data_IF_972729770043
#
_entry.id   IF_972729770043
#
_cell.length_a   1.000
_cell.length_b   1.000
_cell.length_c   1.000
_cell.angle_alpha   90.00
_cell.angle_beta   90.00
_cell.angle_gamma   90.00
#
_symmetry.space_group_name_H-M   'P 1'
#
loop_
_entity.id
_entity.type
_entity.pdbx_description
1 polymer ?
#
# COMPACT_ATOMS: atom_id res chain seq x y z
N UNK A 1 3.99 -10.09 -15.69
CA UNK A 1 5.53 -9.22 -16.18
C UNK A 1 5.81 -8.60 -15.20
N UNK A 2 7.09 -8.26 -15.05
CA UNK A 2 7.68 -7.65 -13.98
C UNK A 2 8.82 -6.73 -14.30
N UNK A 3 8.42 -5.40 -14.70
CA UNK A 3 9.42 -4.19 -15.25
C UNK A 3 9.77 -3.70 -14.41
N UNK A 4 9.74 -3.85 -13.15
CA UNK A 4 11.04 -3.87 -11.91
C UNK A 4 11.14 -4.44 -10.94
N UNK A 5 11.79 -5.70 -10.76
CA UNK A 5 12.50 -5.86 -9.02
C UNK A 5 13.75 -5.43 -8.45
N UNK A 6 13.60 -4.70 -7.78
CA UNK A 6 14.63 -4.21 -7.26
C UNK A 6 15.53 -5.44 -6.74
N UNK A 7 15.86 -6.25 -7.17
CA UNK A 7 16.65 -7.51 -6.88
C UNK A 7 18.62 -7.11 -6.56
N UNK A 8 19.11 -7.93 -6.38
CA UNK A 8 20.41 -7.48 -6.03
C UNK A 8 21.29 -7.08 -7.25
N UNK A 9 20.37 -7.71 -8.90
CA UNK A 9 20.85 -7.62 -9.56
C UNK A 9 21.17 -5.81 -10.55
N UNK A 10 20.03 -5.12 -9.99
CA UNK A 10 19.78 -3.84 -10.17
C UNK A 10 20.46 -3.26 -9.60
N UNK A 11 21.65 -2.19 -9.37
CA UNK A 11 21.96 -1.08 -8.90
C UNK A 11 21.86 -0.06 -9.73
N UNK A 12 21.35 0.71 -9.10
CA UNK A 12 20.72 2.41 -9.17
C UNK A 12 22.52 2.87 -8.94
N UNK A 13 22.94 3.31 -9.77
CA UNK A 13 24.44 4.39 -9.09
C UNK A 13 23.96 5.62 -9.38
N UNK A 14 25.15 6.47 -9.01
CA UNK A 14 24.87 7.78 -8.93
C UNK A 14 24.84 8.86 -10.30
N UNK A 15 23.75 9.41 -10.25
CA UNK A 15 23.08 9.99 -11.65
C UNK A 15 25.06 10.64 -12.41
N UNK A 16 25.41 11.95 -11.50
CA UNK A 16 26.41 12.07 -12.06
C UNK A 16 28.10 11.39 -12.43
N UNK A 17 28.07 10.35 -11.46
CA UNK A 17 28.87 9.58 -11.76
C UNK A 17 28.73 8.76 -12.97
N UNK A 18 27.53 8.37 -14.03
CA UNK A 18 27.06 7.91 -14.92
C UNK A 18 26.98 8.69 -15.70
N UNK A 19 26.64 10.04 -15.88
CA UNK A 19 26.68 11.01 -16.54
C UNK A 19 27.79 11.03 -17.08
N UNK A 20 28.90 11.47 -16.20
CA UNK A 20 30.29 11.45 -16.48
C UNK A 20 30.96 10.46 -17.82
N UNK A 21 30.45 9.42 -16.92
CA UNK A 21 31.13 8.05 -17.61
C UNK A 21 30.57 7.72 -19.34
N UNK A 22 28.99 8.06 -19.39
CA UNK A 22 28.68 8.28 -20.44
C UNK A 22 29.50 9.12 -21.58
N UNK A 23 29.36 10.29 -20.91
CA UNK A 23 30.09 11.56 -21.67
C UNK A 23 31.60 10.71 -22.32
N UNK A 24 32.09 10.07 -21.40
CA UNK A 24 33.81 9.67 -21.76
C UNK A 24 33.99 8.97 -22.93
N UNK A 25 32.53 7.62 -23.21
CA UNK A 25 32.19 7.15 -23.98
C UNK A 25 32.31 7.85 -25.63
N UNK A 26 30.97 8.81 -24.96
CA UNK A 26 30.84 9.93 -26.21
C UNK A 26 32.08 10.66 -26.70
N UNK A 27 33.00 11.08 -26.15
CA UNK A 27 34.26 11.95 -26.64
C UNK A 27 34.60 10.54 -28.02
N UNK A 28 34.85 9.48 -28.03
CA UNK A 28 35.05 8.83 -29.17
C UNK A 28 34.18 9.03 -30.51
N UNK A 29 33.17 9.41 -30.10
CA UNK A 29 32.18 9.92 -31.40
C UNK A 29 32.29 10.80 -31.95
N UNK A 30 31.58 10.81 -33.21
CA UNK A 30 31.27 11.80 -34.05
C UNK A 30 29.89 12.69 -33.56
N UNK A 31 29.57 13.76 -32.27
CA UNK A 31 28.15 13.77 -31.45
C UNK A 31 27.89 14.91 -32.00
N UNK A 32 26.87 15.67 -32.45
CA UNK A 32 26.60 17.19 -32.72
C UNK A 32 25.83 17.72 -31.79
N UNK A 33 25.16 16.76 -31.11
CA UNK A 33 23.66 17.05 -29.95
C UNK A 33 24.00 16.19 -28.81
N UNK A 34 24.22 16.64 -27.50
CA UNK A 34 24.26 15.82 -26.33
C UNK A 34 23.54 16.32 -25.95
N UNK A 35 21.88 15.28 -26.01
CA UNK A 35 20.74 15.03 -24.54
C UNK A 35 20.38 14.20 -23.46
N UNK A 36 20.89 14.68 -22.57
CA UNK A 36 20.22 13.79 -21.40
C UNK A 36 18.72 13.52 -21.04
N UNK A 37 18.35 12.44 -21.25
CA UNK A 37 17.59 11.42 -21.04
C UNK A 37 16.68 11.00 -19.15
N UNK A 38 16.27 12.01 -18.72
CA UNK A 38 16.31 11.73 -17.26
C UNK A 38 15.13 11.74 -16.69
N UNK A 39 14.98 10.75 -15.20
CA UNK A 39 13.66 10.08 -14.34
C UNK A 39 14.45 11.17 -12.94
N UNK A 40 14.49 12.76 -12.70
CA UNK A 40 15.23 13.37 -11.79
C UNK A 40 14.26 14.50 -11.52
N UNK A 41 14.71 15.21 -10.39
CA UNK A 41 14.20 16.58 -9.72
C UNK A 41 14.71 17.67 -10.75
N UNK A 42 13.89 18.99 -11.04
CA UNK A 42 14.52 20.06 -11.76
C UNK A 42 15.65 20.33 -11.15
N UNK A 43 16.00 20.37 -10.10
CA UNK A 43 17.39 21.34 -9.64
C UNK A 43 18.46 20.04 -9.87
N UNK A 44 18.11 18.88 -9.81
CA UNK A 44 19.14 17.77 -10.19
C UNK A 44 19.81 18.11 -11.65
N UNK A 45 18.55 18.11 -13.01
CA UNK A 45 18.72 18.39 -13.91
C UNK A 45 19.34 19.88 -14.26
N UNK A 46 19.15 20.79 -13.69
CA UNK A 46 20.04 22.05 -13.45
C UNK A 46 21.57 21.44 -13.45
N UNK A 47 21.63 21.08 -11.91
CA UNK A 47 23.18 20.62 -11.65
C UNK A 47 23.37 19.91 -12.81
N UNK A 48 23.04 18.72 -12.97
CA UNK A 48 23.55 18.22 -14.08
C UNK A 48 24.17 19.11 -15.67
N UNK A 49 23.07 19.87 -16.35
CA UNK A 49 23.51 21.00 -17.12
C UNK A 49 25.02 21.92 -16.81
N UNK A 50 24.62 22.49 -15.66
CA UNK A 50 26.04 23.12 -14.94
C UNK A 50 27.33 22.28 -14.70
N UNK A 51 27.17 20.94 -14.40
CA UNK A 51 28.29 20.28 -14.14
C UNK A 51 28.63 19.80 -15.42
N UNK A 52 28.20 19.36 -16.50
CA UNK A 52 28.60 18.73 -17.53
C UNK A 52 28.02 19.94 -18.88
N UNK A 53 29.09 20.88 -19.28
CA UNK A 53 28.63 22.22 -20.00
C UNK A 53 28.63 21.29 -21.30
N UNK A 54 29.28 20.01 -21.76
CA UNK A 54 28.93 19.44 -23.04
C UNK A 54 27.62 18.99 -23.41
N UNK A 55 26.76 18.87 -22.42
CA UNK A 55 24.86 18.51 -22.56
C UNK A 55 24.64 19.65 -22.88
N UNK A 56 23.63 19.94 -24.16
CA UNK A 56 22.94 20.50 -24.69
C UNK A 56 21.46 20.59 -24.08
N UNK A 57 20.74 19.81 -23.91
CA UNK A 57 19.47 19.88 -23.05
C UNK A 57 19.62 18.75 -22.20
N UNK A 58 17.98 18.34 -21.29
CA UNK A 58 17.55 17.49 -20.67
C UNK A 58 16.05 17.15 -21.46
N UNK A 59 15.49 15.60 -21.69
CA UNK A 59 14.14 15.48 -21.79
C UNK A 59 14.30 14.80 -20.33
N UNK A 60 13.24 15.31 -19.38
CA UNK A 60 13.12 14.75 -17.95
C UNK A 60 11.66 14.12 -17.56
N UNK A 61 10.99 13.65 -17.08
CA UNK A 61 9.75 12.21 -16.42
C UNK A 61 9.17 13.50 -16.94
N UNK A 62 7.51 13.75 -16.64
CA UNK A 62 6.60 14.21 -16.67
C UNK A 62 6.23 14.44 -14.98
N UNK A 63 5.95 16.31 -14.86
CA UNK A 63 5.87 16.73 -13.57
C UNK A 63 4.61 17.03 -13.24
N UNK A 64 3.56 16.98 -14.73
CA UNK A 64 2.37 17.43 -14.48
C UNK A 64 1.69 16.44 -15.10
N UNK A 65 -0.22 15.91 -14.57
CA UNK A 65 -0.91 15.16 -15.78
C UNK A 65 -1.14 15.74 -16.88
N UNK A 66 -1.56 17.18 -16.39
CA UNK A 66 -2.07 17.91 -18.00
C UNK A 66 -1.13 19.10 -18.19
N UNK A 67 -0.12 19.58 -18.07
CA UNK A 67 0.75 20.51 -18.02
C UNK A 67 2.09 19.85 -18.93
N UNK A 68 2.85 20.06 -20.01
CA UNK A 68 4.11 20.24 -19.72
C UNK A 68 5.06 21.53 -19.24
N UNK A 69 5.98 20.96 -18.98
CA UNK A 69 7.16 22.03 -18.48
C UNK A 69 8.51 22.52 -19.75
N UNK A 70 8.74 23.58 -19.33
CA UNK A 70 9.30 24.00 -20.40
C UNK A 70 10.41 24.92 -19.58
N UNK A 71 11.64 24.25 -18.83
CA UNK A 71 12.89 24.79 -18.25
C UNK A 71 13.65 25.29 -18.91
N UNK A 72 14.80 26.22 -18.26
CA UNK A 72 16.28 26.37 -19.19
C UNK A 72 17.31 26.33 -17.77
N UNK A 73 18.39 26.17 -17.67
CA UNK A 73 19.62 26.46 -16.87
C UNK A 73 21.47 26.67 -18.84
N UNK A 74 21.64 28.18 -18.22
CA UNK A 74 22.13 28.83 -19.32
C UNK A 74 22.05 28.76 -20.38
N UNK A 75 20.95 29.00 -20.73
CA UNK A 75 20.10 28.83 -22.03
C UNK A 75 20.07 27.26 -22.75
N UNK A 76 20.06 26.16 -21.92
CA UNK A 76 19.97 25.24 -23.04
C UNK A 76 18.51 24.71 -22.04
N UNK A 77 18.14 24.09 -22.93
CA UNK A 77 16.29 23.59 -22.29
C UNK A 77 15.97 22.26 -21.88
N UNK A 78 15.38 22.01 -20.68
CA UNK A 78 14.94 21.19 -19.19
C UNK A 78 13.27 20.71 -19.93
N UNK A 79 12.72 19.68 -20.55
CA UNK A 79 11.33 19.96 -21.33
C UNK A 79 11.26 18.04 -21.00
N UNK A 80 9.75 18.39 -19.85
CA UNK A 80 9.09 17.16 -19.39
C UNK A 80 7.59 17.58 -20.06
N UNK A 81 7.37 16.30 -20.25
CA UNK A 81 5.91 16.89 -21.16
C UNK A 81 5.26 16.54 -20.07
N UNK A 82 3.83 16.41 -20.24
CA UNK A 82 2.97 16.46 -19.42
C UNK A 82 2.23 14.70 -19.32
N UNK A 83 1.29 14.37 -18.52
CA UNK A 83 1.47 12.78 -18.05
C UNK A 83 -0.05 12.21 -18.89
N UNK A 84 -0.12 10.57 -18.85
CA UNK A 84 -0.94 9.96 -19.42
C UNK A 84 -1.20 10.18 -21.42
N UNK A 85 0.63 10.70 -22.33
CA UNK A 85 0.32 10.59 -23.26
C UNK A 85 -0.23 11.95 -23.94
N UNK A 86 -0.57 13.00 -22.95
CA UNK A 86 -1.63 14.04 -23.16
C UNK A 86 -1.04 14.87 -24.02
N UNK A 87 0.52 14.78 -24.54
CA UNK A 87 1.21 15.74 -24.98
C UNK A 87 2.72 15.23 -26.01
N UNK A 88 3.02 15.32 -26.55
CA UNK A 88 4.14 15.35 -27.09
C UNK A 88 5.48 16.78 -26.80
N UNK A 89 6.66 16.59 -26.19
CA UNK A 89 8.14 17.35 -26.55
C UNK A 89 8.08 17.35 -28.37
N UNK A 90 8.27 18.23 -29.00
CA UNK A 90 8.40 18.86 -29.80
C UNK A 90 10.13 19.94 -30.07
N UNK A 91 11.31 19.13 -30.20
CA UNK A 91 12.41 19.75 -30.39
C UNK A 91 12.73 19.98 -31.39
N UNK A 92 12.80 21.27 -31.87
CA UNK A 92 13.74 21.89 -32.98
C UNK A 92 15.32 21.92 -32.69
N UNK A 93 16.02 21.77 -33.10
CA UNK A 93 17.23 21.86 -33.66
C UNK A 93 17.84 22.56 -34.61
N UNK A 94 18.73 23.52 -34.52
CA UNK A 94 19.79 24.16 -35.67
C UNK A 94 21.13 24.04 -35.57
N UNK A 95 22.01 23.31 -36.59
CA UNK A 95 23.33 23.37 -36.50
C UNK A 95 24.33 24.44 -37.41
N UNK A 96 24.83 25.00 -36.81
CA UNK A 96 26.12 25.69 -37.47
C UNK A 96 27.94 25.21 -37.21
N UNK A 97 28.67 25.75 -38.49
CA UNK A 97 29.56 24.94 -38.64
C UNK A 97 30.08 25.73 -37.38
N UNK A 98 30.44 25.16 -36.28
CA UNK A 98 31.85 25.85 -35.29
C UNK A 98 31.09 26.52 -34.21
N UNK A 99 29.84 26.23 -34.14
CA UNK A 99 28.77 26.77 -32.83
C UNK A 99 27.80 25.56 -32.29
N UNK A 100 27.52 25.64 -30.77
CA UNK A 100 26.58 25.06 -30.62
C UNK A 100 25.66 24.84 -30.74
N UNK A 101 24.99 23.96 -31.06
CA UNK A 101 23.27 23.62 -31.45
C UNK A 101 22.75 24.62 -30.76
N UNK A 102 21.60 25.51 -31.70
CA UNK A 102 20.35 26.01 -31.08
C UNK A 102 19.37 25.38 -30.90
N UNK A 103 18.82 25.43 -29.74
CA UNK A 103 17.83 24.42 -29.10
C UNK A 103 16.66 24.98 -28.61
N UNK A 104 15.38 24.89 -29.51
CA UNK A 104 14.00 25.46 -29.27
C UNK A 104 13.10 24.25 -28.94
N UNK A 105 11.88 24.54 -28.44
CA UNK A 105 11.43 23.51 -28.07
C UNK A 105 9.17 24.25 -27.84
N UNK A 106 8.47 23.43 -28.03
CA UNK A 106 7.14 23.48 -27.96
C UNK A 106 6.26 22.26 -27.97
N UNK A 107 5.59 22.32 -26.64
CA UNK A 107 4.75 20.96 -26.25
C UNK A 107 3.34 21.23 -27.25
N UNK A 108 3.23 19.40 -27.99
CA UNK A 108 2.26 19.66 -28.66
C UNK A 108 1.39 18.60 -27.55
N UNK A 109 -0.04 19.40 -27.62
CA UNK A 109 -1.19 19.28 -26.60
C UNK A 109 -1.82 17.64 -27.93
N UNK A 110 -1.66 16.33 -27.25
CA UNK A 110 -2.73 15.33 -27.91
C UNK A 110 -3.61 15.17 -27.20
N UNK A 111 -5.19 15.80 -27.85
CA UNK A 111 -6.59 15.84 -27.31
C UNK A 111 -7.20 15.36 -28.34
N UNK A 112 -8.67 15.25 -28.18
CA UNK A 112 -9.71 15.07 -29.36
C UNK A 112 -9.53 15.86 -30.51
N UNK A 113 -8.81 16.67 -31.05
CA UNK A 113 -8.48 17.27 -32.21
C UNK A 113 -7.76 16.94 -32.82
N UNK A 114 -6.71 15.70 -32.41
CA UNK A 114 -6.21 15.39 -33.16
C UNK A 114 -6.73 14.12 -33.52
N UNK A 115 -6.69 13.96 -34.94
CA UNK A 115 -7.28 12.68 -35.48
C UNK A 115 -6.65 11.60 -35.40
N UNK A 116 -6.99 10.62 -34.44
CA UNK A 116 -6.72 9.05 -34.66
C UNK A 116 -6.14 8.57 -36.21
N UNK A 117 -4.62 7.69 -35.99
CA UNK A 117 -4.45 6.52 -36.62
C UNK A 117 -5.18 5.56 -36.97
N UNK A 118 -5.72 5.13 -37.99
CA UNK A 118 -7.03 4.29 -38.11
C UNK A 118 -6.80 2.82 -37.67
N UNK A 119 -5.01 2.75 -38.03
CA UNK A 119 -4.69 1.54 -37.88
C UNK A 119 -4.35 1.17 -36.71
N UNK A 120 -3.61 2.19 -35.44
CA UNK A 120 -3.34 1.94 -34.43
C UNK A 120 -5.07 2.10 -33.30
N UNK A 121 -5.83 2.94 -33.77
CA UNK A 121 -7.27 2.64 -33.20
C UNK A 121 -7.89 1.81 -33.48
N UNK A 122 -8.18 0.61 -34.77
CA UNK A 122 -8.35 -0.37 -34.76
C UNK A 122 -7.76 -1.48 -34.13
N UNK A 123 -6.57 -1.33 -33.69
CA UNK A 123 -5.89 -2.53 -32.96
C UNK A 123 -5.85 -2.17 -31.29
N UNK A 124 -5.97 -0.90 -30.92
CA UNK A 124 -6.74 -0.30 -29.87
C UNK A 124 -7.70 -0.91 -29.35
N UNK A 125 -8.92 -0.65 -30.26
CA UNK A 125 -10.54 -1.17 -30.02
C UNK A 125 -10.08 -2.63 -30.23
N UNK A 126 -9.28 -3.60 -30.70
CA UNK A 126 -8.98 -4.84 -30.57
C UNK A 126 -9.10 -5.38 -29.24
N UNK A 127 -7.77 -5.01 -28.94
CA UNK A 127 -7.41 -4.93 -27.06
C UNK A 127 -8.54 -5.05 -26.12
N UNK A 128 -9.06 -3.83 -26.61
CA UNK A 128 -9.95 -3.35 -25.54
C UNK A 128 -11.29 -3.92 -25.40
N UNK A 129 -11.47 -4.85 -26.16
CA UNK A 129 -12.87 -5.45 -26.70
C UNK A 129 -12.04 -7.12 -26.11
N UNK A 130 -11.10 -7.44 -26.25
CA UNK A 130 -10.66 -8.48 -25.96
C UNK A 130 -10.48 -8.53 -24.55
N UNK A 131 -10.49 -7.53 -23.84
CA UNK A 131 -9.85 -7.27 -22.18
C UNK A 131 -11.68 -7.09 -21.82
N UNK A 132 -12.42 -6.38 -22.25
CA UNK A 132 -13.59 -6.48 -21.66
C UNK A 132 -14.22 -7.45 -21.62
N UNK A 133 -14.27 -8.07 -22.42
CA UNK A 133 -14.57 -9.84 -22.71
C UNK A 133 -14.18 -10.64 -21.62
N UNK A 134 -12.66 -10.24 -21.21
CA UNK A 134 -12.50 -11.11 -19.85
C UNK A 134 -12.75 -10.51 -18.68
N UNK A 135 -12.77 -9.06 -18.43
CA UNK A 135 -13.26 -8.58 -17.22
C UNK A 135 -14.48 -8.85 -17.00
N UNK A 136 -15.48 -9.16 -17.73
CA UNK A 136 -17.11 -9.14 -17.63
C UNK A 136 -17.19 -10.44 -17.49
N UNK A 137 -16.12 -11.01 -17.02
CA UNK A 137 -16.95 -12.72 -16.67
C UNK A 137 -17.39 -12.15 -15.18
N UNK A 138 -18.19 -13.02 -14.92
CA UNK A 138 -19.38 -12.68 -13.60
C UNK A 138 -18.32 -13.89 -12.75
N UNK A 139 -18.36 -13.36 -11.82
CA UNK A 139 -17.57 -14.56 -10.59
C UNK A 139 -19.05 -14.53 -9.42
N UNK A 140 -20.17 -14.03 -9.29
CA UNK A 140 -20.84 -14.18 -8.07
C UNK A 140 -22.05 -13.13 -8.32
N UNK A 141 -23.05 -12.88 -7.13
CA UNK A 141 -24.04 -11.91 -7.22
C UNK A 141 -23.62 -11.47 -5.88
N UNK A 142 -23.29 -9.79 -5.74
CA UNK A 142 -23.12 -9.37 -4.54
C UNK A 142 -24.71 -9.16 -3.79
N UNK A 143 -25.46 -9.59 -2.72
CA UNK A 143 -26.72 -9.44 -2.22
C UNK A 143 -27.05 -7.59 -1.70
N UNK A 144 -25.32 -7.16 -1.45
CA UNK A 144 -24.94 -5.97 -0.65
C UNK A 144 -24.08 -5.55 -1.05
N UNK A 145 -24.17 -4.16 -1.29
CA UNK A 145 -22.23 -3.05 -2.04
C UNK A 145 -21.49 -3.54 -0.96
N UNK A 146 -20.57 -3.90 -1.35
CA UNK A 146 -18.83 -4.18 -0.96
C UNK A 146 -18.99 -2.52 -0.91
N UNK A 147 -18.13 -1.94 0.68
CA UNK A 147 -17.59 -0.73 0.96
C UNK A 147 -16.50 -0.87 1.62
N UNK A 148 -15.44 -0.57 1.19
CA UNK A 148 -14.08 -0.36 1.71
C UNK A 148 -13.71 1.17 2.40
N UNK A 149 -14.85 2.23 1.74
CA UNK A 149 -14.34 3.09 2.69
C UNK A 149 -13.13 4.27 1.85
N UNK A 150 -13.13 3.60 0.38
CA UNK A 150 -11.68 4.49 -0.22
C UNK A 150 -12.22 5.88 -0.89
N UNK A 151 -13.05 5.58 -1.32
CA UNK A 151 -14.04 7.22 -1.70
C UNK A 151 -14.32 7.97 -1.26
N UNK A 152 -14.64 7.67 0.39
CA UNK A 152 -14.71 8.94 1.31
C UNK A 152 -13.53 8.87 2.57
N UNK A 153 -14.05 8.16 3.30
CA UNK A 153 -13.26 7.84 5.15
C UNK A 153 -11.67 7.27 5.21
N UNK A 154 -11.78 6.29 4.11
CA UNK A 154 -10.60 5.00 3.84
C UNK A 154 -11.34 4.48 5.30
N UNK A 155 -12.38 3.91 5.77
CA UNK A 155 -13.11 2.79 6.63
C UNK A 155 -12.21 1.64 6.65
N UNK A 156 -11.77 0.77 5.92
CA UNK A 156 -10.91 -0.45 5.74
C UNK A 156 -9.15 -0.10 6.59
N UNK A 157 -9.01 0.94 6.57
CA UNK A 157 -7.70 1.36 7.52
C UNK A 157 -7.69 2.06 8.98
N UNK A 158 -8.99 1.64 9.40
CA UNK A 158 -9.26 2.07 10.78
C UNK A 158 -10.42 1.31 11.63
N UNK A 159 -11.27 0.93 10.54
CA UNK A 159 -12.85 0.22 11.03
C UNK A 159 -12.74 -1.26 10.23
N UNK A 160 -13.82 -2.04 10.93
CA UNK A 160 -14.35 -2.85 10.28
C UNK A 160 -15.03 -2.76 8.55
N UNK A 161 -14.60 -3.45 7.65
CA UNK A 161 -15.37 -3.12 6.11
C UNK A 161 -15.77 -4.37 5.92
N UNK A 162 -16.82 -4.36 5.22
CA UNK A 162 -17.68 -5.78 4.43
C UNK A 162 -16.99 -6.03 3.25
N UNK A 163 -16.02 -5.65 2.48
CA UNK A 163 -15.32 -5.60 1.58
C UNK A 163 -14.09 -6.46 2.19
N UNK A 164 -13.36 -5.90 3.42
CA UNK A 164 -12.05 -6.25 4.30
C UNK A 164 -12.70 -7.71 4.57
N UNK A 165 -14.09 -7.73 5.26
CA UNK A 165 -14.18 -9.35 5.77
C UNK A 165 -14.52 -10.76 4.50
N UNK A 166 -14.74 -10.07 3.44
CA UNK A 166 -15.34 -11.21 1.89
C UNK A 166 -13.91 -11.17 1.70
N UNK A 167 -12.66 -10.28 1.79
CA UNK A 167 -11.56 -10.76 1.07
C UNK A 167 -10.75 -11.93 1.76
N UNK A 168 -10.84 -11.32 3.78
CA UNK A 168 -10.42 -11.81 4.54
C UNK A 168 -10.81 -13.68 4.42
N UNK A 169 -11.93 -13.57 4.41
CA UNK A 169 -12.77 -14.82 4.31
C UNK A 169 -12.48 -15.80 3.01
N UNK A 170 -12.12 -15.12 2.11
CA UNK A 170 -11.84 -15.82 0.70
C UNK A 170 -10.29 -16.41 1.24
N UNK A 171 -9.49 -15.56 1.72
CA UNK A 171 -8.09 -15.93 2.14
C UNK A 171 -8.13 -17.28 3.38
N UNK A 172 -8.99 -17.11 4.19
CA UNK A 172 -8.73 -18.15 5.23
C UNK A 172 -9.60 -19.68 4.77
N UNK A 173 -10.71 -19.58 3.98
CA UNK A 173 -11.30 -20.47 3.40
C UNK A 173 -10.06 -21.52 1.82
N UNK A 174 -9.75 -20.59 1.43
CA UNK A 174 -8.64 -21.35 0.58
C UNK A 174 -7.79 -22.04 0.99
N UNK A 175 -6.84 -21.42 2.14
CA UNK A 175 -6.18 -22.30 2.81
C UNK A 175 -6.49 -23.26 3.80
N UNK A 176 -7.71 -23.27 3.85
CA UNK A 176 -8.31 -23.84 5.46
C UNK A 176 -7.63 -23.77 6.74
N UNK A 177 -7.43 -21.85 6.84
CA UNK A 177 -6.56 -21.46 7.99
C UNK A 177 -7.35 -21.43 9.07
N UNK A 178 -7.02 -21.32 10.06
CA UNK A 178 -7.33 -20.63 11.45
C UNK A 178 -7.84 -19.54 10.99
N UNK A 179 -6.86 -18.30 10.48
CA UNK A 179 -7.02 -17.03 10.19
C UNK A 179 -6.87 -16.29 9.01
N UNK A 180 -7.50 -15.54 8.58
CA UNK A 180 -7.03 -14.70 7.29
C UNK A 180 -6.91 -12.95 7.35
N UNK A 181 -5.94 -12.53 7.25
CA UNK A 181 -5.69 -11.01 6.95
C UNK A 181 -5.36 -10.77 5.88
N UNK A 182 -5.92 -9.33 5.57
CA UNK A 182 -6.26 -8.58 4.74
C UNK A 182 -5.44 -6.89 5.49
N UNK A 183 -4.28 -6.64 4.63
CA UNK A 183 -3.71 -5.25 5.16
C UNK A 183 -5.02 -4.12 4.26
N UNK A 184 -5.37 -3.15 5.09
CA UNK A 184 -6.81 -2.08 4.41
C UNK A 184 -6.10 -1.63 3.33
N UNK A 185 -5.22 -1.15 3.37
CA UNK A 185 -4.35 -0.22 1.91
C UNK A 185 -3.98 -1.15 0.76
N UNK A 186 -4.20 -2.66 1.00
CA UNK A 186 -4.38 -3.54 -0.31
C UNK A 186 -6.01 -3.59 -0.97
N UNK A 187 -7.06 -3.10 -0.06
CA UNK A 187 -8.01 -2.85 -0.95
C UNK A 187 -8.76 -1.58 -1.64
N UNK A 188 -8.70 -1.61 -2.88
CA UNK A 188 -8.40 -0.24 -3.61
C UNK A 188 -9.77 0.41 -3.92
N UNK A 189 -10.76 -0.57 -4.02
CA UNK A 189 -12.53 0.46 -4.30
C UNK A 189 -13.39 -0.47 -3.57
N UNK A 190 -14.61 0.29 -4.12
CA UNK A 190 -16.02 -0.14 -3.35
C UNK A 190 -16.65 -1.16 -4.91
N UNK A 191 -17.29 -1.81 -4.56
CA UNK A 191 -18.32 -2.99 -5.73
C UNK A 191 -19.76 -3.03 -5.14
N UNK A 192 -20.47 -2.37 -6.32
CA UNK A 192 -21.93 -2.19 -6.40
C UNK A 192 -22.38 -3.53 -6.15
N UNK A 193 -24.23 -3.31 -5.43
CA UNK A 193 -24.90 -4.85 -5.51
C UNK A 193 -25.14 -5.17 -6.65
N UNK A 194 -25.16 -6.31 -6.71
CA UNK A 194 -25.37 -6.89 -7.92
C UNK A 194 -24.66 -7.74 -8.51
N UNK A 195 -24.27 -7.74 -10.11
CA UNK A 195 -23.59 -8.79 -10.50
C UNK A 195 -21.97 -8.68 -10.04
N UNK A 196 -21.24 -9.16 -9.93
CA UNK A 196 -19.97 -9.03 -9.73
C UNK A 196 -18.84 -9.58 -10.28
N UNK A 197 -17.90 -8.89 -11.27
CA UNK A 197 -17.00 -9.13 -12.09
C UNK A 197 -15.71 -9.29 -11.94
N UNK A 198 -14.68 -9.45 -13.08
CA UNK A 198 -13.49 -10.17 -12.32
C UNK A 198 -12.63 -8.65 -12.82
N UNK A 199 -13.58 -7.44 -13.51
CA UNK A 199 -13.27 -6.40 -13.07
C UNK A 199 -13.35 -5.59 -12.20
N UNK A 200 -14.25 -5.75 -11.03
CA UNK A 200 -14.47 -5.50 -10.40
C UNK A 200 -13.52 -5.79 -8.68
N UNK A 201 -13.47 -7.42 -9.13
CA UNK A 201 -12.44 -7.80 -8.07
C UNK A 201 -10.78 -7.50 -8.26
N UNK A 202 -10.41 -7.49 -9.34
CA UNK A 202 -9.20 -6.75 -9.63
C UNK A 202 -9.42 -5.10 -9.31
N UNK A 203 -10.37 -4.84 -9.43
CA UNK A 203 -10.28 -2.88 -9.02
C UNK A 203 -10.21 -3.31 -7.46
N UNK A 204 -10.56 -3.95 -6.76
CA UNK A 204 -10.42 -4.49 -5.49
C UNK A 204 -8.94 -4.74 -4.69
N UNK A 205 -8.86 -5.50 -5.81
CA UNK A 205 -7.23 -5.94 -5.48
C UNK A 205 -6.09 -5.91 -6.22
N UNK A 206 -5.55 -4.52 -7.14
CA UNK A 206 -4.57 -4.56 -8.11
C UNK A 206 -3.09 -5.19 -8.61
N UNK A 207 -3.25 -5.11 -6.84
CA UNK A 207 -1.48 -5.12 -6.99
C UNK A 207 -0.85 -6.57 -7.02
N UNK A 208 -2.11 -7.66 -7.36
CA UNK A 208 -2.01 -9.44 -7.39
C UNK A 208 -0.56 -9.55 -6.29
N UNK A 209 -0.85 -9.54 -5.49
CA UNK A 209 0.14 -9.97 -4.24
C UNK A 209 -0.67 -12.00 -4.49
N UNK A 210 0.18 -12.33 -3.81
CA UNK A 210 -0.06 -13.60 -3.36
C UNK A 210 -0.78 -14.38 -2.09
N UNK A 211 -1.96 -15.12 -1.83
CA UNK A 211 -1.68 -15.24 -0.37
C UNK A 211 -1.54 -16.48 -0.21
N UNK A 212 -0.36 -16.28 0.82
CA UNK A 212 0.84 -16.69 1.36
C UNK A 212 0.01 -17.80 3.10
N UNK A 213 0.36 -19.03 3.40
CA UNK A 213 0.19 -19.58 4.72
C UNK A 213 1.45 -19.26 5.43
N UNK A 214 1.01 -18.98 6.84
CA UNK A 214 1.93 -18.77 7.83
C UNK A 214 1.56 -19.55 8.98
N UNK A 215 2.56 -20.10 9.87
CA UNK A 215 2.33 -20.47 11.03
C UNK A 215 2.73 -19.29 12.19
N UNK A 216 2.34 -18.84 13.25
CA UNK A 216 2.44 -17.59 13.81
C UNK A 216 2.10 -17.85 15.05
N UNK A 217 2.70 -17.70 16.51
CA UNK A 217 2.63 -17.75 17.54
C UNK A 217 1.38 -16.44 17.68
N UNK A 218 0.92 -17.02 18.72
CA UNK A 218 -0.43 -15.71 19.17
C UNK A 218 0.89 -14.39 19.65
N UNK A 219 1.67 -14.42 20.33
CA UNK A 219 2.63 -13.33 20.52
C UNK A 219 2.77 -12.68 19.81
N UNK A 220 3.21 -12.99 18.05
CA UNK A 220 3.52 -13.10 16.99
C UNK A 220 2.13 -12.17 15.95
N UNK A 221 1.50 -12.46 16.23
CA UNK A 221 -0.18 -12.58 15.60
C UNK A 221 -0.47 -10.92 16.14
N UNK A 222 -0.62 -10.99 17.68
CA UNK A 222 -0.67 -9.82 18.52
C UNK A 222 0.16 -8.56 18.13
N UNK A 223 1.42 -9.12 17.73
CA UNK A 223 2.23 -7.94 17.27
C UNK A 223 1.90 -7.37 15.34
N UNK A 224 1.55 -8.24 14.84
CA UNK A 224 1.09 -8.38 13.57
C UNK A 224 -0.09 -7.19 13.82
N UNK A 225 -0.97 -7.11 14.45
CA UNK A 225 -2.27 -6.63 14.49
C UNK A 225 -1.97 -5.36 15.17
N UNK A 226 -1.15 -5.41 16.60
CA UNK A 226 -0.54 -4.10 17.00
C UNK A 226 0.05 -3.09 16.33
N UNK A 227 1.28 -3.93 15.03
CA UNK A 227 1.40 -2.43 14.16
C UNK A 227 0.35 -2.13 13.33
N UNK A 228 -0.84 -2.83 12.56
CA UNK A 228 -1.51 -2.33 12.04
C UNK A 228 -2.20 -1.22 12.88
N UNK A 229 -2.48 -1.24 13.94
CA UNK A 229 -2.89 -0.11 14.99
C UNK A 229 -2.40 1.21 15.04
N UNK A 230 -1.06 0.84 14.86
CA UNK A 230 0.20 1.94 15.53
C UNK A 230 0.09 2.88 14.52
N UNK A 231 -0.21 3.15 13.54
CA UNK A 231 -0.66 4.73 12.79
C UNK A 231 -2.15 4.50 12.34
N UNK A 232 -3.17 4.25 12.97
CA UNK A 232 -4.27 4.35 13.12
C UNK A 232 -4.88 5.44 12.44
N UNK A 233 -4.13 6.32 13.48
CA UNK A 233 -4.75 7.90 13.48
C UNK A 233 -4.69 8.66 11.97
N UNK A 234 -3.14 8.10 11.55
CA UNK A 234 -2.83 8.76 10.32
C UNK A 234 -3.58 7.93 8.67
N UNK A 235 -4.46 6.49 9.15
CA UNK A 235 -5.33 5.89 8.46
C UNK A 235 -4.62 5.07 7.19
N UNK A 236 -3.14 4.75 8.33
CA UNK A 236 -2.35 3.64 7.68
C UNK A 236 -2.75 2.73 6.63
N UNK A 237 -1.98 2.10 5.58
CA UNK A 237 -2.44 0.99 5.08
C UNK A 237 -2.22 -0.32 5.64
N UNK A 238 -1.56 -0.47 6.82
CA UNK A 238 -1.42 -1.67 7.53
C UNK A 238 -2.20 -1.82 8.32
N UNK A 239 -3.67 -1.35 8.74
CA UNK A 239 -4.99 -1.67 9.27
C UNK A 239 -4.79 -3.02 8.85
N UNK A 240 -5.32 -4.09 10.24
CA UNK A 240 -5.82 -5.79 9.48
C UNK A 240 -7.15 -5.53 9.77
N UNK A 241 -7.85 -5.98 8.39
CA UNK A 241 -8.80 -6.72 8.37
C UNK A 241 -8.94 -8.15 8.78
N UNK A 242 -9.95 -8.99 9.39
CA UNK A 242 -9.53 -10.18 9.69
C UNK A 242 -10.76 -11.00 9.24
N UNK A 243 -10.60 -12.53 9.61
CA UNK A 243 -11.21 -13.70 9.19
C UNK A 243 -10.78 -14.41 10.50
N UNK A 244 -11.76 -15.22 11.33
CA UNK A 244 -11.86 -16.16 12.22
C UNK A 244 -11.28 -16.08 13.25
N UNK A 245 -10.79 -14.19 13.63
CA UNK A 245 -10.53 -13.83 14.84
C UNK A 245 -11.40 -12.33 14.97
N UNK A 246 -11.67 -12.15 16.20
CA UNK A 246 -12.42 -10.63 16.54
C UNK A 246 -11.25 -9.64 17.54
N UNK A 247 -11.34 -8.75 17.06
CA UNK A 247 -10.49 -7.23 18.31
C UNK A 247 -10.74 -6.69 18.75
N UNK A 248 -11.25 -5.91 19.73
CA UNK A 248 -10.97 -4.42 20.09
C UNK A 248 -9.85 -3.27 20.24
N UNK A 249 -10.28 -2.59 20.13
CA UNK A 249 -8.88 -1.76 20.12
C UNK A 249 -8.96 -0.34 20.48
N UNK A 250 -8.42 0.48 21.46
CA UNK A 250 -8.40 2.01 21.87
C UNK A 250 -7.23 2.60 21.02
N UNK A 251 -7.99 3.73 19.73
CA UNK A 251 -7.62 4.55 18.56
C UNK A 251 -6.99 5.31 19.44
N UNK A 252 -6.71 5.79 20.94
CA UNK A 252 -5.87 6.58 21.39
C UNK A 252 -4.93 6.17 22.55
N UNK A 253 -4.98 4.65 22.32
CA UNK A 253 -3.70 4.10 23.36
C UNK A 253 -2.67 4.23 22.50
N UNK A 254 -1.52 3.85 23.47
CA UNK A 254 -0.01 4.25 23.58
C UNK A 254 0.46 3.69 22.35
N UNK A 255 1.28 4.55 21.60
CA UNK A 255 1.81 3.88 20.13
C UNK A 255 0.91 4.06 18.70
N UNK A 256 -0.20 5.31 19.24
CA UNK A 256 -1.08 5.44 18.18
C UNK A 256 -2.22 4.81 17.65
N UNK A 257 -2.81 3.70 18.79
CA UNK A 257 -3.48 2.76 18.75
C UNK A 257 -3.58 1.36 19.87
N UNK A 258 -3.71 0.81 20.32
CA UNK A 258 -3.64 -0.06 21.09
C UNK A 258 -5.04 -1.33 21.42
N UNK A 259 -4.69 -2.61 21.14
CA UNK A 259 -5.54 -3.96 21.28
C UNK A 259 -5.42 -3.76 22.46
N UNK A 260 -7.14 -3.42 23.05
CA UNK A 260 -7.44 -4.03 24.11
C UNK A 260 -7.93 -5.55 24.46
N UNK A 261 -8.35 -5.80 23.41
CA UNK A 261 -8.87 -7.50 23.83
C UNK A 261 -8.87 -8.43 21.89
N UNK A 262 -8.16 -9.38 21.75
CA UNK A 262 -8.06 -10.04 21.00
C UNK A 262 -8.04 -11.73 21.12
N UNK A 263 -10.01 -11.80 20.21
CA UNK A 263 -10.34 -13.40 20.30
C UNK A 263 -10.21 -14.28 19.18
N UNK A 264 -10.47 -15.42 19.49
CA UNK A 264 -10.87 -16.69 18.30
C UNK A 264 -11.76 -17.70 18.79
N UNK A 265 -12.79 -17.21 17.85
CA UNK A 265 -14.27 -17.22 19.01
C UNK A 265 -14.65 -17.03 19.87
N UNK A 266 -14.63 -17.76 21.30
CA UNK A 266 -14.66 -17.41 22.51
C UNK A 266 -14.00 -16.91 23.71
N UNK A 267 -12.46 -17.73 23.29
CA UNK A 267 -11.46 -17.58 23.63
C UNK A 267 -10.40 -16.74 23.11
N UNK A 268 -9.55 -16.35 24.38
CA UNK A 268 -8.53 -15.18 24.17
C UNK A 268 -7.25 -16.05 23.40
N UNK A 269 -6.50 -15.13 22.28
CA UNK A 269 -5.18 -15.61 21.54
C UNK A 269 -3.97 -15.95 22.69
N UNK A 270 -3.90 -17.23 22.97
CA UNK A 270 -2.80 -18.19 23.64
C UNK A 270 -1.44 -17.51 22.96
N UNK A 271 -0.25 -16.62 23.80
CA UNK A 271 0.68 -16.35 23.13
C UNK A 271 1.32 -17.41 22.74
N UNK A 272 1.78 -18.52 23.26
CA UNK A 272 2.53 -19.17 22.70
C UNK A 272 2.35 -20.54 22.06
N UNK A 273 0.85 -20.28 21.69
CA UNK A 273 0.13 -20.89 20.55
C UNK A 273 0.22 -21.05 19.36
N UNK A 274 0.75 -22.09 18.53
CA UNK A 274 0.70 -21.62 16.86
C UNK A 274 -0.50 -21.36 16.32
N UNK A 275 -0.69 -20.67 15.51
CA UNK A 275 -2.04 -20.47 14.40
C UNK A 275 -1.47 -20.20 12.87
N UNK A 276 -2.16 -20.89 11.86
CA UNK A 276 -2.30 -20.69 10.48
C UNK A 276 -2.85 -19.66 10.11
N UNK A 277 -2.46 -18.83 9.71
CA UNK A 277 -2.82 -17.28 9.03
C UNK A 277 -2.52 -17.25 7.60
N UNK A 278 -3.54 -17.07 7.27
CA UNK A 278 -3.87 -16.60 5.47
C UNK A 278 -3.43 -15.13 4.97
N UNK A 279 -2.35 -14.90 4.47
CA UNK A 279 -2.11 -13.40 4.48
C UNK A 279 -1.40 -12.73 3.15
N UNK A 280 -1.72 -11.47 2.66
CA UNK A 280 -0.78 -11.22 1.25
C UNK A 280 0.86 -11.52 1.54
N UNK A 281 1.13 -12.14 0.27
CA UNK A 281 2.73 -11.58 0.61
C UNK A 281 3.76 -10.62 0.41
N UNK A 282 2.49 -9.10 0.35
CA UNK A 282 3.10 -7.71 0.75
C UNK A 282 3.19 -7.50 2.32
N UNK A 283 2.25 -8.47 3.32
CA UNK A 283 2.73 -8.28 5.02
C UNK A 283 3.80 -9.30 5.26
N UNK A 284 3.92 -10.41 4.65
CA UNK A 284 4.85 -11.75 4.94
C UNK A 284 6.51 -11.23 4.18
N UNK A 285 6.65 -10.24 3.33
CA UNK A 285 7.89 -9.63 2.75
C UNK A 285 7.82 -8.55 3.25
N UNK A 286 7.71 -7.86 4.40
CA UNK A 286 7.66 -6.87 4.87
C UNK A 286 6.99 -5.22 4.77
N UNK A 287 6.12 -5.17 3.05
CA UNK A 287 5.66 -4.03 2.89
C UNK A 287 4.90 -3.69 4.42
N UNK A 288 4.56 -2.49 4.32
CA UNK A 288 3.81 -1.75 5.04
C UNK A 288 4.23 -1.70 6.56
N UNK A 289 6.11 -1.93 6.74
CA UNK A 289 6.43 -2.12 7.90
C UNK A 289 6.11 -3.58 8.27
N UNK A 290 5.90 -4.17 8.36
CA UNK A 290 5.69 -5.09 8.68
C UNK A 290 7.23 -6.56 9.20
N UNK A 291 7.94 -5.88 9.15
CA UNK A 291 9.19 -6.51 9.82
C UNK A 291 9.46 -7.76 10.83
N UNK A 292 8.77 -8.31 11.19
CA UNK A 292 8.16 -9.42 11.95
C UNK A 292 8.40 -10.90 12.34
N UNK A 293 8.66 -10.80 10.55
CA UNK A 293 8.29 -12.00 9.69
C UNK A 293 9.34 -12.97 9.85
N UNK A 294 10.86 -12.36 9.87
CA UNK A 294 12.25 -12.89 9.89
C UNK A 294 11.53 -14.76 10.55
N UNK A 295 11.51 -14.76 11.44
CA UNK A 295 11.74 -16.21 11.71
C UNK A 295 10.71 -16.67 11.78
N UNK A 296 9.35 -16.54 10.78
CA UNK A 296 8.20 -17.34 10.58
C UNK A 296 8.01 -18.41 9.82
N UNK A 297 7.57 -19.56 10.71
CA UNK A 297 7.50 -20.72 9.29
C UNK A 297 6.33 -20.63 8.57
N UNK A 298 7.17 -20.61 7.36
CA UNK A 298 6.06 -20.30 6.65
C UNK A 298 5.61 -22.02 5.86
N UNK A 299 4.34 -22.28 5.72
CA UNK A 299 3.56 -23.31 5.46
C UNK A 299 3.25 -23.32 3.55
N UNK A 300 3.05 -22.36 3.43
CA UNK A 300 3.17 -22.14 1.99
C UNK A 300 3.59 -20.06 1.55
N UNK A 301 4.39 -20.20 0.64
CA UNK A 301 5.10 -18.90 0.40
C UNK A 301 4.93 -18.47 -0.88
N UNK A 302 5.22 -17.24 -1.49
CA UNK A 302 4.74 -16.33 -2.29
C UNK A 302 5.24 -17.06 -3.79
N UNK A 303 5.99 -17.98 -3.75
CA UNK A 303 6.57 -18.70 -5.37
C UNK A 303 5.51 -19.98 -5.26
N UNK A 304 4.59 -20.00 -4.77
CA UNK A 304 3.62 -21.24 -4.98
C UNK A 304 2.08 -20.99 -4.74
N UNK A 305 2.00 -19.97 -3.91
CA UNK A 305 0.46 -19.64 -3.28
C UNK A 305 -0.20 -18.57 -4.94
N UNK A 306 -1.18 -18.59 -4.90
CA UNK A 306 -1.97 -18.20 -5.83
C UNK A 306 -2.61 -16.64 -5.79
N UNK A 307 -2.74 -15.78 -6.52
CA UNK A 307 -2.73 -15.04 -6.66
C UNK A 307 -3.92 -14.37 -5.71
N UNK A 308 -3.99 -13.09 -4.80
CA UNK A 308 -5.24 -12.79 -4.22
C UNK A 308 -6.30 -12.71 -5.08
N UNK A 309 -6.07 -12.13 -5.98
CA UNK A 309 -7.75 -11.93 -6.86
C UNK A 309 -8.26 -13.61 -7.13
N UNK A 310 -7.51 -14.31 -7.86
CA UNK A 310 -7.90 -15.27 -8.08
C UNK A 310 -8.66 -15.93 -6.58
N UNK A 311 -8.04 -15.96 -5.81
CA UNK A 311 -8.75 -16.22 -4.47
C UNK A 311 -9.84 -15.92 -4.18
N UNK A 312 -9.85 -14.46 -4.23
CA UNK A 312 -11.50 -14.07 -4.07
C UNK A 312 -12.59 -14.87 -5.07
N UNK A 313 -11.63 -14.27 -6.13
CA UNK A 313 -12.15 -15.23 -7.31
C UNK A 313 -13.17 -16.04 -7.50
N UNK A 314 -12.42 -17.05 -7.23
CA UNK A 314 -12.52 -18.36 -7.08
C UNK A 314 -13.87 -18.47 -5.66
N UNK A 315 -13.57 -17.83 -4.47
CA UNK A 315 -14.43 -18.41 -3.77
C UNK A 315 -15.52 -17.16 -3.95
N UNK A 316 -15.47 -16.13 -4.24
CA UNK A 316 -17.07 -15.61 -4.87
C UNK A 316 -17.87 -16.55 -5.94
N UNK A 317 -17.09 -17.06 -6.68
CA UNK A 317 -17.69 -18.50 -7.52
C UNK A 317 -18.66 -19.62 -7.06
N UNK A 318 -17.84 -20.09 -5.82
CA UNK A 318 -18.10 -21.21 -4.85
C UNK A 318 -19.33 -20.47 -4.21
N UNK A 319 -19.47 -19.51 -3.92
CA UNK A 319 -20.53 -18.86 -3.16
C UNK A 319 -22.02 -18.89 -4.10
N UNK A 320 -21.67 -17.98 -5.78
CA UNK A 320 -22.69 -17.43 -6.23
C UNK A 320 -23.69 -16.65 -5.84
N UNK A 321 -23.77 -16.70 -4.72
CA UNK A 321 -24.59 -15.25 -3.93
C UNK A 321 -23.54 -14.93 -2.86
N UNK A 322 -23.38 -13.62 -2.67
CA UNK A 322 -22.19 -13.01 -1.63
C UNK A 322 -23.27 -11.94 -0.60
N UNK A 323 -23.19 -12.45 0.71
CA UNK A 323 -23.59 -11.40 1.26
C UNK A 323 -23.21 -11.21 2.49
N UNK A 324 -21.72 -10.63 2.22
CA UNK A 324 -20.82 -10.07 3.25
C UNK A 324 -21.09 -8.81 4.36
N UNK A 325 -21.31 -8.91 5.69
CA UNK A 325 -21.57 -7.50 6.19
C UNK A 325 -20.83 -7.59 7.12
N UNK A 326 -20.78 -6.57 8.41
CA UNK A 326 -19.95 -6.18 8.94
C UNK A 326 -20.58 -7.28 10.24
N UNK A 327 -19.83 -7.68 10.84
CA UNK A 327 -19.76 -8.94 12.02
C UNK A 327 -19.76 -8.09 13.25
N UNK A 328 -19.21 -7.06 13.71
CA UNK A 328 -18.25 -7.01 15.00
C UNK A 328 -16.90 -7.71 15.16
N UNK A 329 -16.67 -7.84 14.08
CA UNK A 329 -15.07 -8.36 14.12
C UNK A 329 -13.69 -7.48 14.50
N UNK A 330 -14.04 -6.47 13.71
CA UNK A 330 -13.47 -5.04 14.20
C UNK A 330 -14.25 -4.07 14.95
N UNK A 331 -14.19 -4.03 16.73
CA UNK A 331 -14.29 -3.29 17.73
C UNK A 331 -13.60 -1.78 17.93
N UNK A 332 -14.10 -0.70 17.54
CA UNK A 332 -13.08 0.71 17.90
C UNK A 332 -13.64 1.37 19.10
N UNK A 333 -13.28 0.98 20.34
CA UNK A 333 -13.54 1.30 21.61
C UNK A 333 -13.52 3.36 21.58
N UNK A 334 -15.23 3.98 20.89
CA UNK A 334 -15.49 5.38 21.47
C UNK A 334 -14.72 5.49 22.61
N UNK A 335 -14.61 6.81 22.86
CA UNK A 335 -14.45 7.44 24.46
C UNK A 335 -15.59 8.13 24.14
N UNK A 336 -16.80 7.58 23.88
CA UNK A 336 -17.64 8.47 24.72
C UNK A 336 -18.03 9.10 25.95
N UNK A 337 -17.59 10.32 25.66
CA UNK A 337 -18.80 11.63 26.72
C UNK A 337 -19.67 11.70 27.31
N UNK A 338 -19.99 10.32 27.75
CA UNK A 338 -21.21 9.83 27.92
C UNK A 338 -21.64 9.18 29.15
N UNK A 339 -20.14 8.86 29.88
CA UNK A 339 -20.13 8.36 31.43
C UNK A 339 -20.29 9.65 32.15
N UNK A 340 -20.79 10.90 32.13
CA UNK A 340 -20.79 12.27 33.18
C UNK A 340 -22.09 12.59 33.00
N UNK A 341 -23.06 11.82 32.38
CA UNK A 341 -24.88 11.84 32.99
C UNK A 341 -24.89 10.47 32.83
N UNK A 342 -24.92 9.93 34.58
CA UNK A 342 -25.69 9.00 35.09
C UNK A 342 -24.84 7.83 35.82
N UNK A 343 -25.07 7.61 37.15
CA UNK A 343 -24.64 6.46 37.60
C UNK A 343 -23.09 6.81 38.78
N UNK A 344 -23.28 7.19 40.11
CA UNK A 344 -22.63 7.25 41.13
C UNK A 344 -21.67 6.26 41.09
N UNK A 345 -20.77 5.72 40.72
CA UNK A 345 -19.80 4.52 41.07
C UNK A 345 -19.09 4.78 42.40
N UNK A 346 -18.97 5.43 43.39
CA UNK A 346 -18.83 5.76 44.73
C UNK A 346 -18.96 4.92 45.33
N UNK A 347 -19.53 3.77 45.48
CA UNK A 347 -19.85 2.88 46.67
C UNK A 347 -19.74 1.39 46.38
N UNK A 348 -19.33 1.32 45.85
CA UNK A 348 -18.88 -0.59 44.99
C UNK A 348 -17.58 -0.88 44.51
N UNK A 349 -16.39 0.19 45.37
CA UNK A 349 -15.18 -0.08 45.94
C UNK A 349 -15.06 -0.63 47.51
N UNK A 350 -16.08 -0.40 48.12
CA UNK A 350 -16.26 -0.52 49.74
C UNK A 350 -16.46 -1.42 50.58
N UNK A 351 -16.11 -3.16 49.72
CA UNK A 351 -16.80 -3.81 50.26
C UNK A 351 -16.24 -5.43 50.06
N UNK A 352 -14.89 -4.80 49.32
CA UNK A 352 -13.28 -6.15 49.57
C UNK A 352 -12.51 -6.25 49.91
N UNK A 353 -12.26 -5.11 50.70
CA UNK A 353 -10.84 -5.15 51.84
C UNK A 353 -11.45 -5.19 52.69
N UNK A 354 -12.41 -6.27 53.74
CA UNK A 354 -12.53 -6.87 54.65
C UNK A 354 -12.22 -8.28 55.27
N UNK A 355 -11.55 -8.93 54.66
CA UNK A 355 -11.21 -10.54 55.02
C UNK A 355 -9.71 -10.33 54.59
N UNK A 356 -8.80 -10.20 55.40
CA UNK A 356 -7.45 -11.15 56.23
C UNK A 356 -6.42 -9.91 56.33
N UNK A 357 -6.72 -9.26 57.28
CA UNK A 357 -5.44 -8.71 58.46
C UNK A 357 -5.00 -10.15 59.60
N UNK A 358 -4.50 -10.95 59.26
CA UNK A 358 -3.72 -11.11 60.32
C UNK A 358 -1.66 -11.41 59.83
N UNK A 359 -1.01 -10.50 60.72
CA UNK A 359 0.36 -11.06 60.52
C UNK A 359 0.87 -10.50 59.90
N UNK A 360 1.96 -9.30 59.68
CA UNK A 360 2.75 -9.36 60.74
C UNK A 360 3.45 -7.56 61.18
N UNK A 361 3.66 -7.88 62.86
CA UNK A 361 4.09 -6.53 63.18
C UNK A 361 5.10 -5.88 63.04
N UNK A 362 5.43 -4.40 62.75
CA UNK A 362 6.36 -3.41 63.25
C UNK A 362 7.62 -3.86 63.00
N UNK A 363 8.05 -2.86 62.06
CA UNK A 363 9.96 -1.77 62.52
C UNK A 363 9.71 -0.96 61.37
N UNK A 364 10.08 0.43 62.49
CA UNK A 364 10.18 1.87 62.05
C UNK A 364 11.24 2.04 61.96
N UNK A 365 11.83 3.19 61.36
CA UNK A 365 12.92 4.24 61.57
C UNK A 365 14.39 3.37 61.38
N UNK A 366 15.21 4.16 59.98
CA UNK A 366 15.75 5.69 60.15
C UNK A 366 16.74 5.83 58.40
N UNK A 367 16.20 7.12 58.31
CA UNK A 367 17.11 7.75 57.43
C UNK A 367 18.57 8.43 58.27
N UNK A 368 19.95 8.42 57.59
CA UNK A 368 20.97 9.33 57.71
C UNK A 368 21.57 9.02 57.40
N UNK A 369 22.54 9.87 56.05
CA UNK A 369 23.52 9.90 55.42
C UNK A 369 24.57 9.59 56.28
N UNK A 370 25.72 9.26 55.71
CA UNK A 370 27.01 9.83 55.61
C UNK A 370 28.15 9.23 54.78
N UNK A 371 28.87 9.39 54.40
CA UNK A 371 30.43 9.35 53.67
C UNK A 371 30.99 8.24 54.37
N UNK A 372 31.44 7.39 53.39
CA UNK A 372 33.31 7.65 52.99
C UNK A 372 33.74 6.85 51.45
#
# INVERSE_FOLDING_TARGET
>A
MVSTLQDSSVKQLDLFESARAALANLKTQKVDIRIALTQTTLTENERLLREFPELDGVLSEERSETESTENFADGRPILSPCGNLSCLIRLHIQLEQGRRPALSAGALVVDASVEADSVLFDLEKSYSNALEYKLSETLGTLEVALDAGVLGNSASRFEETNAGNLIADAFRAHHKADIGIMNGGGICANAPKGRFTLREALSLLPFGNQVCLVALKGELLLRVLGHGLARVAKRSGAFCQVSGLSYTYDPEGPGGGRIIEARIGDADIRPERYYRVALPSLILSGGDGFTMFEKTLILDGSATAPKDVAVLADYCRKLGRVDSRIEGRITVLSSSADTRKTGNWGELLGRFVVRNSKKIESQSLNYRLKEN
#
